data_IF_134928978139
#
_entry.id   IF_134928978139
#
_cell.length_a   1.000
_cell.length_b   1.000
_cell.length_c   1.000
_cell.angle_alpha   90.00
_cell.angle_beta   90.00
_cell.angle_gamma   90.00
#
_symmetry.space_group_name_H-M   'P 1'
#
loop_
_entity.id
_entity.type
_entity.pdbx_description
1 polymer ?
#
# COMPACT_ATOMS: atom_id res chain seq x y z
N UNK A 1 -5.34 14.07 6.09
CA UNK A 1 -6.15 13.31 5.18
C UNK A 1 -4.59 12.42 5.22
N UNK A 2 -3.83 12.66 4.22
CA UNK A 2 -2.21 12.59 4.05
C UNK A 2 -1.56 11.87 5.28
N UNK A 3 -1.53 12.78 6.51
CA UNK A 3 -0.88 11.94 7.97
C UNK A 3 -1.72 11.18 8.45
N UNK A 4 -3.05 10.89 8.27
CA UNK A 4 -3.63 9.64 8.51
C UNK A 4 -3.46 8.77 8.49
N UNK A 5 -3.24 8.41 6.77
CA UNK A 5 -3.09 7.18 6.09
C UNK A 5 -1.07 6.98 6.11
N UNK A 6 -0.46 7.73 6.63
CA UNK A 6 0.94 7.88 6.81
C UNK A 6 0.92 7.17 8.61
N UNK A 7 0.09 7.72 9.40
CA UNK A 7 0.34 6.65 10.69
C UNK A 7 -0.02 5.37 10.89
N UNK A 8 -1.06 5.47 10.30
CA UNK A 8 -2.25 3.99 9.76
C UNK A 8 -0.93 3.07 9.64
N UNK A 9 -0.51 3.18 8.32
CA UNK A 9 0.59 2.75 7.76
C UNK A 9 1.78 2.11 8.30
N UNK A 10 2.23 3.83 9.36
CA UNK A 10 3.37 3.28 10.49
C UNK A 10 2.96 2.77 12.03
N UNK A 11 1.81 2.50 12.12
CA UNK A 11 1.67 2.40 12.91
C UNK A 11 0.75 0.45 13.73
N UNK A 12 -0.22 0.30 12.59
CA UNK A 12 -0.98 -0.52 12.62
C UNK A 12 0.06 -1.75 12.31
N UNK A 13 0.02 -3.21 13.04
CA UNK A 13 0.53 -4.64 12.80
C UNK A 13 -0.06 -5.21 11.59
N UNK A 14 0.64 -4.49 10.60
CA UNK A 14 0.90 -4.73 8.79
C UNK A 14 1.86 -6.27 8.94
N UNK A 15 1.48 -7.23 7.79
CA UNK A 15 2.34 -8.37 7.77
C UNK A 15 3.24 -8.23 6.50
N UNK A 16 2.67 -7.48 5.32
CA UNK A 16 3.96 -6.74 4.71
C UNK A 16 4.28 -4.65 4.59
N UNK A 17 5.14 -5.10 4.26
CA UNK A 17 5.50 -3.23 4.24
C UNK A 17 4.84 -2.69 3.62
N UNK A 18 4.44 -1.49 3.68
CA UNK A 18 4.04 -0.65 2.83
C UNK A 18 4.40 0.71 2.76
N UNK A 19 4.29 1.64 1.62
CA UNK A 19 4.41 2.76 1.48
C UNK A 19 3.47 3.62 0.68
N UNK A 20 3.97 5.03 1.13
CA UNK A 20 2.78 6.01 0.21
C UNK A 20 4.17 6.53 -0.98
N UNK A 21 3.39 5.79 -2.13
CA UNK A 21 4.39 6.96 -3.23
C UNK A 21 4.11 8.22 -3.69
N UNK A 22 4.45 9.39 -3.55
CA UNK A 22 4.19 10.21 -3.45
C UNK A 22 5.10 11.22 -4.66
N UNK A 23 6.09 10.52 -5.61
CA UNK A 23 6.68 10.65 -6.64
C UNK A 23 5.54 11.32 -7.75
N UNK A 24 4.31 11.01 -8.02
CA UNK A 24 3.10 11.63 -8.94
C UNK A 24 2.52 12.32 -7.86
N UNK A 25 0.97 12.76 -8.67
CA UNK A 25 0.08 13.72 -8.65
C UNK A 25 -0.82 12.99 -7.56
N UNK A 26 -0.54 11.86 -8.05
CA UNK A 26 -1.83 11.08 -6.72
C UNK A 26 -0.92 10.04 -6.11
N UNK A 27 -1.07 10.53 -5.43
CA UNK A 27 -0.66 9.46 -3.97
C UNK A 27 -0.97 8.08 -4.12
N UNK A 28 0.10 7.18 -3.57
CA UNK A 28 -0.49 5.72 -3.84
C UNK A 28 0.37 4.95 -2.73
N UNK A 29 -1.26 4.27 -2.22
CA UNK A 29 -0.33 3.11 -0.86
C UNK A 29 -0.33 2.02 -1.60
N UNK A 30 0.95 1.63 -1.44
CA UNK A 30 1.14 -0.17 -2.13
C UNK A 30 2.10 -0.83 -1.04
N UNK A 31 2.04 -1.61 -1.60
CA UNK A 31 3.25 -2.51 -0.65
C UNK A 31 4.73 -2.04 -1.23
N UNK A 32 5.94 -2.34 -0.23
CA UNK A 32 7.25 -1.58 -0.76
C UNK A 32 8.40 -2.61 -1.51
N UNK A 33 7.00 -4.01 -1.73
CA UNK A 33 8.12 -4.84 -2.45
C UNK A 33 7.94 -4.80 -3.65
N UNK A 34 6.35 -4.28 -3.83
CA UNK A 34 6.21 -4.37 -5.36
C UNK A 34 7.33 -3.05 -5.77
N UNK A 35 6.97 -2.08 -5.01
CA UNK A 35 7.56 -0.85 -5.87
C UNK A 35 9.13 -1.59 -5.99
N UNK A 36 9.36 -2.14 -4.97
CA UNK A 36 11.29 -2.86 -5.27
C UNK A 36 11.25 -3.11 -6.84
N UNK A 37 10.70 -4.24 -6.53
CA UNK A 37 10.71 -5.08 -7.86
C UNK A 37 10.20 -4.85 -9.00
N UNK A 38 9.61 -3.77 -8.58
CA UNK A 38 8.93 -3.00 -10.36
C UNK A 38 10.04 -1.89 -10.63
N UNK A 39 11.09 -1.60 -9.82
CA UNK A 39 11.92 0.02 -10.03
C UNK A 39 10.65 1.24 -9.95
N UNK A 40 9.82 0.86 -9.44
CA UNK A 40 8.55 2.20 -8.98
C UNK A 40 7.65 1.66 -10.12
N UNK A 41 6.84 2.85 -9.98
CA UNK A 41 5.46 3.14 -10.35
C UNK A 41 5.44 3.27 -11.73
N UNK A 42 6.58 4.24 -12.14
CA UNK A 42 6.85 4.82 -13.77
C UNK A 42 7.65 3.61 -14.82
N UNK A 43 8.22 2.59 -13.88
CA UNK A 43 8.59 1.49 -14.82
C UNK A 43 7.68 0.83 -15.71
N UNK A 44 8.03 0.56 -16.72
CA UNK A 44 7.02 -0.20 -17.91
C UNK A 44 7.19 -1.58 -16.93
N UNK A 45 8.13 -2.26 -16.77
CA UNK A 45 7.81 -3.54 -16.08
C UNK A 45 6.74 -3.72 -14.59
N UNK A 46 6.41 -2.11 -14.19
CA UNK A 46 5.34 -2.39 -13.46
C UNK A 46 4.37 -2.95 -13.21
N UNK A 47 3.59 -3.75 -14.34
CA UNK A 47 2.59 -4.19 -14.67
C UNK A 47 2.77 -6.07 -14.46
N UNK A 48 3.73 -5.90 -15.39
CA UNK A 48 4.56 -7.39 -15.22
C UNK A 48 4.43 -8.13 -14.13
N UNK A 49 5.57 -7.42 -12.96
CA UNK A 49 5.75 -7.68 -11.63
C UNK A 49 4.70 -7.51 -11.13
N UNK A 50 3.63 -7.10 -10.97
CA UNK A 50 2.53 -7.10 -10.33
C UNK A 50 1.61 -8.06 -10.63
N UNK A 51 1.78 -8.70 -12.30
CA UNK A 51 1.04 -9.76 -12.47
C UNK A 51 1.82 -11.16 -11.97
N UNK A 52 3.15 -11.11 -12.18
CA UNK A 52 3.89 -12.16 -11.57
C UNK A 52 3.47 -12.35 -9.93
N UNK A 53 3.82 -11.41 -9.45
CA UNK A 53 3.58 -11.79 -7.78
C UNK A 53 2.23 -12.14 -7.71
N UNK A 54 0.90 -11.51 -7.92
CA UNK A 54 -0.58 -12.27 -8.17
C UNK A 54 -0.32 -13.55 -8.65
N UNK A 55 0.22 -14.05 -9.77
CA UNK A 55 0.00 -15.55 -10.00
C UNK A 55 1.63 -16.21 -9.58
N UNK A 56 2.26 -16.15 -8.52
CA UNK A 56 3.31 -16.62 -8.40
C UNK A 56 3.16 -16.85 -6.79
N UNK A 57 2.62 -15.50 -6.27
CA UNK A 57 2.85 -15.22 -4.76
C UNK A 57 1.22 -15.09 -3.76
N UNK A 58 0.82 -16.31 -3.57
CA UNK A 58 -0.65 -15.89 -3.57
C UNK A 58 -0.76 -15.68 -1.92
N UNK A 59 0.27 -16.07 -1.05
CA UNK A 59 0.29 -15.93 0.07
C UNK A 59 0.45 -14.77 0.22
N UNK A 60 1.72 -13.88 -0.11
CA UNK A 60 1.86 -12.23 -0.11
C UNK A 60 0.88 -11.37 -0.74
N UNK A 61 0.12 -11.67 -1.43
CA UNK A 61 -1.60 -11.37 -2.31
C UNK A 61 -2.73 -11.54 -0.64
N UNK A 62 -2.46 -12.68 0.02
CA UNK A 62 -3.41 -12.74 0.97
C UNK A 62 -2.91 -11.66 2.02
N UNK A 63 -1.72 -11.71 2.64
CA UNK A 63 -1.12 -10.81 3.33
C UNK A 63 -1.71 -9.63 3.50
N UNK A 64 -1.06 -9.05 1.72
CA UNK A 64 -1.18 -7.95 1.98
C UNK A 64 -3.14 -7.42 1.15
N UNK A 65 -3.87 -8.15 1.32
CA UNK A 65 -5.34 -7.75 1.21
C UNK A 65 -5.92 -7.66 2.80
N UNK A 66 -5.48 -8.62 3.88
CA UNK A 66 -5.42 -8.38 4.96
C UNK A 66 -5.48 -7.02 5.70
N UNK A 67 -3.55 -6.96 5.28
CA UNK A 67 -3.34 -5.43 5.83
C UNK A 67 -3.89 -4.10 5.41
N UNK A 68 -4.71 -4.78 4.02
CA UNK A 68 -5.39 -3.01 3.33
C UNK A 68 -6.54 -2.81 4.09
N UNK A 69 -7.17 -4.18 4.33
CA UNK A 69 -8.53 -4.38 5.41
C UNK A 69 -8.45 -3.46 6.75
N UNK A 70 -7.27 -3.56 6.97
CA UNK A 70 -6.58 -3.15 8.74
C UNK A 70 -6.69 -1.66 8.61
N UNK A 71 -5.95 -1.15 7.62
CA UNK A 71 -5.71 0.09 6.90
C UNK A 71 -6.74 0.94 6.83
N UNK A 72 -7.65 0.36 5.99
CA UNK A 72 -8.97 0.99 5.82
C UNK A 72 -9.92 0.88 6.99
N UNK A 73 -10.62 -0.07 7.80
CA UNK A 73 -10.91 -0.09 9.15
C UNK A 73 -10.49 0.97 9.85
N UNK A 74 -8.83 1.14 9.89
CA UNK A 74 -8.54 2.47 10.97
C UNK A 74 -8.96 3.53 10.50
N UNK A 75 -8.82 4.26 9.49
CA UNK A 75 -8.85 5.18 9.06
C UNK A 75 -10.58 5.43 8.69
N UNK A 76 -11.13 4.56 8.52
CA UNK A 76 -12.99 4.38 8.92
C UNK A 76 -13.40 5.21 10.46
N UNK A 77 -12.27 5.13 11.44
CA UNK A 77 -12.72 5.52 12.77
C UNK A 77 -11.70 6.58 13.01
N UNK A 78 -11.28 7.04 12.17
CA UNK A 78 -10.26 8.37 12.15
C UNK A 78 -11.52 9.27 12.05
N UNK A 79 -12.12 9.85 13.19
CA UNK A 79 -12.68 11.52 12.28
C UNK A 79 -11.92 12.82 12.21
N UNK A 80 -12.37 12.94 10.97
CA UNK A 80 -11.50 13.93 10.37
C UNK A 80 -12.73 15.02 10.42
N UNK A 81 -12.41 15.54 11.83
CA UNK A 81 -12.95 16.88 11.67
C UNK A 81 -12.83 18.30 10.99
N UNK A 82 -13.73 18.40 10.08
CA UNK A 82 -13.23 19.78 8.90
C UNK A 82 -13.88 20.96 9.82
N UNK A 83 -12.48 21.55 10.27
CA UNK A 83 -11.94 23.11 10.69
C UNK A 83 -11.73 23.54 9.37
#
# INVERSE_FOLDING_TARGET
MAQFIEAAVRDLPTQVDWEIDRTRRNWVLVPTRVLHEAHGLADPSFRDVVHSINVQDQEFCLKALSDFELIIQHLLQVHISED
#
